data_IF_794976595924
#
_entry.id   IF_794976595924
#
_cell.length_a   1.000
_cell.length_b   1.000
_cell.length_c   1.000
_cell.angle_alpha   90.00
_cell.angle_beta   90.00
_cell.angle_gamma   90.00
#
_symmetry.space_group_name_H-M   'P 1'
#
loop_
_entity.id
_entity.type
_entity.pdbx_description
1 polymer ?
#
# COMPACT_ATOMS: atom_id res chain seq x y z
N UNK A 1 14.70 12.48 -22.66
CA UNK A 1 15.42 12.63 -21.35
C UNK A 1 14.71 12.02 -20.02
N UNK A 2 15.28 12.26 -19.03
CA UNK A 2 15.14 10.98 -17.22
C UNK A 2 14.50 11.94 -16.29
N UNK A 3 14.79 13.40 -17.00
CA UNK A 3 14.21 14.45 -16.29
C UNK A 3 13.41 15.73 -16.45
N UNK A 4 12.02 16.20 -16.02
CA UNK A 4 10.96 16.51 -16.56
C UNK A 4 10.65 17.86 -14.79
N UNK A 5 11.18 19.33 -15.79
CA UNK A 5 11.03 20.40 -14.72
C UNK A 5 9.82 21.29 -15.37
N UNK A 6 9.15 21.82 -14.08
CA UNK A 6 7.66 22.91 -14.16
C UNK A 6 7.75 23.46 -13.32
N UNK A 7 7.11 24.81 -13.48
CA UNK A 7 6.95 25.15 -12.38
C UNK A 7 5.31 25.15 -11.65
N UNK A 8 5.63 24.69 -10.63
CA UNK A 8 3.99 24.73 -9.64
C UNK A 8 3.93 25.47 -8.82
N UNK A 9 2.12 25.59 -8.80
CA UNK A 9 1.46 26.60 -7.62
C UNK A 9 1.47 26.60 -6.09
N UNK A 10 2.00 26.56 -5.15
CA UNK A 10 1.91 26.97 -3.74
C UNK A 10 0.55 26.24 -3.65
N UNK A 11 -0.01 25.23 -2.68
CA UNK A 11 -1.00 25.08 -2.33
C UNK A 11 -1.52 24.16 -3.26
N UNK A 12 -1.56 23.59 -4.61
CA UNK A 12 -2.07 22.78 -5.60
C UNK A 12 -1.56 21.37 -5.41
N UNK A 13 -2.16 20.14 -5.03
CA UNK A 13 -1.39 18.76 -5.17
C UNK A 13 -1.27 18.55 -6.76
N UNK A 14 0.05 17.98 -7.31
CA UNK A 14 -0.03 17.51 -8.90
C UNK A 14 0.23 16.13 -8.68
N UNK A 15 -0.09 15.53 -9.47
CA UNK A 15 -0.18 13.84 -10.09
C UNK A 15 0.52 13.49 -11.31
N UNK A 16 1.76 13.06 -11.41
CA UNK A 16 2.38 12.39 -12.14
C UNK A 16 2.03 10.95 -12.68
N UNK A 17 2.44 10.47 -14.17
CA UNK A 17 2.36 9.39 -14.44
C UNK A 17 3.31 9.68 -15.76
N UNK A 18 4.52 8.55 -16.29
CA UNK A 18 5.39 8.51 -16.70
C UNK A 18 4.88 7.34 -18.21
N UNK A 19 4.98 7.70 -18.98
CA UNK A 19 4.78 6.97 -20.60
C UNK A 19 6.03 6.45 -21.22
N UNK A 20 6.47 5.47 -22.14
CA UNK A 20 7.66 5.50 -23.08
C UNK A 20 7.27 5.01 -23.88
N UNK A 21 7.88 6.24 -24.79
CA UNK A 21 6.71 6.43 -26.30
C UNK A 21 8.57 6.03 -26.98
N UNK A 22 7.91 4.52 -28.60
CA UNK A 22 8.77 4.52 -29.40
C UNK A 22 8.11 4.04 -31.12
N UNK A 23 8.98 4.27 -31.79
CA UNK A 23 8.62 3.70 -33.11
C UNK A 23 7.01 2.86 -33.27
N UNK A 24 7.35 1.90 -32.01
CA UNK A 24 6.05 0.59 -31.68
C UNK A 24 5.30 0.67 -31.00
N UNK A 25 5.12 2.30 -30.75
CA UNK A 25 4.10 2.54 -29.70
C UNK A 25 4.18 3.20 -27.96
N UNK A 26 3.31 3.45 -27.44
CA UNK A 26 3.57 3.99 -26.20
C UNK A 26 3.49 3.01 -24.89
N UNK A 27 4.32 2.94 -24.30
CA UNK A 27 4.06 1.84 -23.03
C UNK A 27 2.97 2.24 -22.26
N UNK A 28 2.54 1.09 -21.39
CA UNK A 28 1.93 1.17 -20.40
C UNK A 28 2.40 2.50 -19.34
N UNK A 29 1.24 3.09 -18.51
CA UNK A 29 1.96 4.06 -17.79
C UNK A 29 2.51 3.95 -15.99
N UNK A 30 3.81 4.33 -15.93
CA UNK A 30 4.00 4.22 -14.39
C UNK A 30 3.23 3.91 -13.41
N UNK A 31 3.17 4.08 -12.04
CA UNK A 31 2.58 3.93 -10.99
C UNK A 31 2.29 5.94 -10.96
N UNK A 32 1.28 6.02 -10.33
CA UNK A 32 1.15 7.47 -9.87
C UNK A 32 1.25 7.75 -9.07
N UNK A 33 2.95 8.77 -9.01
CA UNK A 33 3.36 9.64 -7.78
C UNK A 33 2.38 11.73 -7.76
N UNK A 34 2.69 11.73 -7.06
CA UNK A 34 1.88 13.24 -6.53
C UNK A 34 3.43 14.13 -5.79
N UNK A 35 3.07 15.09 -5.74
CA UNK A 35 3.75 16.13 -4.76
C UNK A 35 3.06 17.59 -4.48
N UNK A 36 3.37 17.94 -3.77
CA UNK A 36 2.27 19.45 -3.08
C UNK A 36 3.15 20.37 -1.97
N UNK A 37 3.08 21.51 -2.56
CA UNK A 37 4.34 22.52 -1.77
C UNK A 37 3.13 23.26 -1.18
N UNK A 38 3.39 23.05 0.12
CA UNK A 38 2.53 23.75 1.51
C UNK A 38 2.99 25.37 1.20
N UNK A 39 1.41 26.61 1.54
CA UNK A 39 2.34 28.08 1.10
C UNK A 39 3.02 28.43 2.51
N UNK A 40 2.82 27.88 3.84
CA UNK A 40 3.94 27.71 4.70
C UNK A 40 4.06 26.26 5.55
N UNK A 41 5.41 25.93 4.73
CA UNK A 41 6.04 24.42 5.28
C UNK A 41 7.09 24.68 6.79
N UNK A 42 6.91 23.29 7.25
CA UNK A 42 7.78 22.95 8.47
C UNK A 42 8.94 21.93 8.01
N UNK A 43 8.66 21.54 6.45
CA UNK A 43 9.38 20.60 5.97
C UNK A 43 8.87 19.80 5.41
N UNK A 44 9.06 18.72 4.66
CA UNK A 44 8.71 17.78 3.82
C UNK A 44 8.82 16.19 3.67
N UNK A 45 7.30 16.08 3.71
CA UNK A 45 6.97 14.45 4.12
C UNK A 45 7.38 13.92 2.64
N UNK A 46 8.20 12.42 2.63
CA UNK A 46 8.42 11.62 1.86
C UNK A 46 7.13 10.17 1.70
N UNK A 47 6.48 10.64 0.59
CA UNK A 47 5.33 9.92 0.58
C UNK A 47 6.26 7.92 0.05
N UNK A 48 6.23 6.94 0.18
CA UNK A 48 7.15 5.58 -0.42
C UNK A 48 5.98 4.92 -1.10
N UNK A 49 5.99 4.77 -1.96
CA UNK A 49 5.00 3.90 -2.65
C UNK A 49 5.87 2.39 -2.96
N UNK A 50 4.91 1.52 -2.23
CA UNK A 50 5.72 0.27 -2.91
C UNK A 50 4.39 -0.62 -2.96
N UNK A 51 3.15 -0.30 -2.76
CA UNK A 51 2.02 -0.67 -3.49
C UNK A 51 2.32 -0.40 -5.05
N UNK A 52 3.03 -1.83 -5.49
CA UNK A 52 3.26 -1.83 -6.97
C UNK A 52 2.13 -2.92 -7.94
N UNK A 53 1.75 -1.92 -8.67
CA UNK A 53 0.43 -2.30 -9.05
C UNK A 53 0.38 -2.47 -10.94
N UNK A 54 1.11 -2.25 -11.62
CA UNK A 54 1.02 -2.43 -13.14
C UNK A 54 1.16 -3.85 -13.50
N UNK A 55 1.39 -4.73 -12.96
CA UNK A 55 1.62 -6.27 -13.27
C UNK A 55 0.27 -6.73 -12.68
N UNK A 56 0.15 -8.10 -13.45
CA UNK A 56 -0.59 -8.87 -14.14
C UNK A 56 -0.38 -10.01 -12.42
N UNK A 57 -1.48 -10.70 -12.14
CA UNK A 57 -0.77 -11.68 -11.33
C UNK A 57 -0.23 -12.14 -11.16
N UNK A 58 0.13 -13.51 -10.25
CA UNK A 58 1.33 -13.96 -10.52
C UNK A 58 1.02 -15.12 -11.12
N UNK A 59 1.60 -15.64 -11.97
CA UNK A 59 1.97 -16.73 -13.44
C UNK A 59 2.18 -18.31 -12.30
N UNK A 60 1.50 -19.36 -12.42
CA UNK A 60 2.33 -20.48 -11.98
C UNK A 60 2.42 -21.09 -13.38
N UNK A 61 3.88 -21.88 -13.77
CA UNK A 61 4.06 -22.22 -15.11
C UNK A 61 4.68 -23.46 -14.21
N UNK A 62 4.23 -24.87 -14.44
CA UNK A 62 4.40 -26.17 -14.48
C UNK A 62 4.36 -26.91 -15.38
N UNK A 63 5.05 -28.28 -15.60
CA UNK A 63 4.30 -29.49 -16.37
C UNK A 63 3.08 -29.89 -16.74
N UNK A 64 2.47 -29.28 -15.23
CA UNK A 64 0.94 -29.78 -14.95
C UNK A 64 0.13 -28.39 -14.56
N UNK A 65 0.33 -27.84 -14.30
CA UNK A 65 -0.14 -26.88 -14.04
C UNK A 65 0.31 -25.29 -14.61
N UNK A 66 -0.85 -24.50 -15.36
CA UNK A 66 -0.15 -22.97 -15.42
C UNK A 66 -2.19 -22.74 -15.24
N UNK A 67 -1.51 -21.17 -15.17
CA UNK A 67 -2.49 -20.39 -14.81
C UNK A 67 -1.86 -19.17 -13.55
N UNK A 68 -2.75 -18.49 -13.12
CA UNK A 68 -2.80 -17.67 -12.10
C UNK A 68 -2.47 -18.14 -10.54
N UNK A 69 -1.32 -17.33 -9.99
CA UNK A 69 -1.80 -17.62 -8.31
C UNK A 69 -2.04 -16.41 -7.76
N UNK A 70 -3.52 -16.35 -7.76
CA UNK A 70 -3.79 -15.12 -7.08
C UNK A 70 -3.89 -14.98 -5.81
N UNK A 71 -3.48 -16.25 -4.56
CA UNK A 71 -3.24 -15.90 -3.03
C UNK A 71 -1.86 -15.24 -3.34
N UNK A 72 -0.85 -15.56 -3.83
CA UNK A 72 0.46 -15.06 -3.43
C UNK A 72 0.57 -13.39 -4.22
N UNK A 73 -0.39 -13.12 -5.30
CA UNK A 73 -0.28 -11.92 -6.15
C UNK A 73 -1.52 -11.95 -6.88
N UNK A 74 -2.82 -11.25 -6.37
CA UNK A 74 -3.97 -11.46 -7.30
C UNK A 74 -3.73 -9.93 -8.31
N UNK A 75 -2.61 -9.50 -8.21
CA UNK A 75 -2.22 -8.56 -9.30
C UNK A 75 -3.41 -7.59 -8.97
N UNK A 76 -3.13 -6.27 -9.76
CA UNK A 76 -4.23 -5.37 -10.37
C UNK A 76 -4.91 -5.32 -11.63
N UNK A 77 -6.07 -5.53 -11.30
CA UNK A 77 -6.66 -5.48 -12.83
C UNK A 77 -6.76 -3.97 -13.76
N UNK A 78 -5.63 -4.53 -14.57
CA UNK A 78 -5.48 -3.57 -15.71
C UNK A 78 -6.17 -2.27 -16.29
N UNK A 79 -5.67 -1.15 -16.57
CA UNK A 79 -7.03 -0.15 -16.96
C UNK A 79 -6.04 0.24 -18.25
N UNK A 80 -7.20 0.68 -18.88
CA UNK A 80 -6.75 0.74 -20.19
C UNK A 80 -5.90 2.52 -20.70
N UNK A 81 -6.79 3.34 -19.68
CA UNK A 81 -6.27 4.43 -19.54
C UNK A 81 -5.77 5.09 -18.59
N UNK A 82 -4.42 6.05 -19.06
CA UNK A 82 -3.83 6.51 -18.30
C UNK A 82 -4.79 7.81 -16.72
N UNK A 83 -5.42 7.75 -17.50
CA UNK A 83 -6.41 9.10 -17.53
C UNK A 83 -7.77 8.66 -15.98
N UNK A 84 -8.09 7.01 -16.82
CA UNK A 84 -9.01 6.10 -15.53
C UNK A 84 -8.68 5.47 -14.91
N UNK A 85 -7.80 5.35 -13.64
CA UNK A 85 -7.44 4.23 -13.05
C UNK A 85 -8.04 3.61 -12.28
N UNK A 86 -9.41 3.68 -12.52
CA UNK A 86 -10.77 3.60 -11.95
C UNK A 86 -11.47 2.26 -12.08
N UNK A 87 -10.95 1.29 -13.14
CA UNK A 87 -11.53 -0.19 -12.85
C UNK A 87 -10.89 -0.94 -12.15
N UNK A 88 -12.03 -2.24 -11.81
CA UNK A 88 -11.18 -3.23 -10.81
C UNK A 88 -11.76 -4.61 -11.51
N UNK A 89 -10.90 -5.83 -11.89
CA UNK A 89 -11.42 -7.27 -12.08
C UNK A 89 -11.20 -7.69 -11.03
N UNK A 90 -12.13 -8.81 -10.66
CA UNK A 90 -11.94 -9.70 -9.90
C UNK A 90 -13.01 -10.90 -10.22
N UNK A 91 -11.45 -12.23 -9.67
CA UNK A 91 -11.37 -13.18 -10.53
C UNK A 91 -12.06 -14.57 -9.55
N UNK A 92 -13.07 -15.20 -10.06
CA UNK A 92 -13.18 -16.08 -9.42
C UNK A 92 -12.62 -17.20 -9.40
N UNK A 93 -11.75 -16.94 -8.48
CA UNK A 93 -11.13 -18.81 -8.49
C UNK A 93 -11.98 -20.09 -8.60
N UNK A 94 -12.61 -20.03 -7.81
CA UNK A 94 -13.80 -21.05 -7.96
C UNK A 94 -13.73 -21.92 -8.83
N UNK A 95 -13.82 -20.98 -10.17
CA UNK A 95 -14.03 -21.22 -11.56
C UNK A 95 -13.14 -22.16 -12.43
N UNK A 96 -11.89 -21.46 -11.93
CA UNK A 96 -10.42 -21.95 -12.47
C UNK A 96 -10.53 -23.86 -12.90
N UNK A 97 -9.90 -24.20 -13.40
CA UNK A 97 -10.16 -25.59 -13.82
C UNK A 97 -11.37 -26.32 -13.83
N UNK A 98 -12.34 -25.99 -14.20
CA UNK A 98 -13.40 -26.75 -13.69
C UNK A 98 -14.03 -27.07 -15.78
N UNK A 99 -14.36 -28.04 -16.14
CA UNK A 99 -14.93 -28.21 -17.04
C UNK A 99 -16.65 -28.66 -17.21
N UNK A 100 -17.50 -28.55 -16.04
CA UNK A 100 -18.40 -27.94 -16.32
C UNK A 100 -19.48 -27.02 -16.42
N UNK A 101 -20.54 -26.89 -17.04
CA UNK A 101 -21.47 -26.03 -17.28
C UNK A 101 -21.24 -24.49 -16.74
N UNK A 102 -20.73 -24.72 -15.83
CA UNK A 102 -20.45 -23.04 -14.91
C UNK A 102 -19.25 -22.78 -14.58
N UNK A 103 -18.33 -23.77 -15.26
CA UNK A 103 -17.11 -23.87 -15.43
C UNK A 103 -16.20 -23.50 -16.47
N UNK A 104 -14.56 -23.05 -16.42
CA UNK A 104 -14.38 -21.89 -17.53
C UNK A 104 -13.02 -22.67 -18.06
N UNK A 105 -13.12 -24.15 -17.52
CA UNK A 105 -11.98 -24.61 -17.87
C UNK A 105 -10.44 -23.93 -17.81
N UNK A 106 -9.58 -23.33 -18.43
CA UNK A 106 -8.43 -23.37 -17.96
C UNK A 106 -7.63 -21.95 -18.63
N UNK A 107 -8.75 -21.29 -19.71
CA UNK A 107 -8.25 -20.03 -20.18
C UNK A 107 -9.98 -19.73 -20.98
N UNK A 108 -9.97 -18.87 -20.42
CA UNK A 108 -10.85 -17.28 -21.20
C UNK A 108 -11.20 -16.27 -20.37
N UNK A 109 -11.93 -15.14 -20.60
CA UNK A 109 -12.18 -13.84 -20.03
C UNK A 109 -13.68 -14.66 -19.02
N UNK A 110 -14.06 -15.56 -18.40
CA UNK A 110 -15.01 -15.82 -17.82
C UNK A 110 -13.92 -16.08 -16.41
N UNK A 111 -12.80 -16.09 -16.26
CA UNK A 111 -12.02 -16.40 -15.01
C UNK A 111 -12.61 -14.43 -14.45
N UNK A 112 -12.83 -13.89 -14.94
CA UNK A 112 -13.32 -12.60 -14.44
C UNK A 112 -14.89 -12.75 -14.15
N UNK A 113 -14.70 -12.29 -11.97
CA UNK A 113 -15.82 -12.25 -11.94
C UNK A 113 -16.70 -11.31 -11.57
N UNK A 114 -15.85 -10.05 -11.67
CA UNK A 114 -16.06 -8.93 -11.60
C UNK A 114 -15.65 -8.09 -12.09
N UNK A 115 -16.61 -7.02 -13.04
CA UNK A 115 -15.78 -5.34 -13.10
C UNK A 115 -15.81 -4.36 -12.26
N UNK A 116 -15.30 -3.57 -11.57
CA UNK A 116 -15.78 -2.55 -10.85
C UNK A 116 -15.21 -1.40 -11.08
N UNK A 117 -15.07 0.01 -11.47
CA UNK A 117 -15.28 1.40 -11.66
C UNK A 117 -14.62 2.12 -10.15
N UNK A 118 -13.65 2.45 -10.50
CA UNK A 118 -13.65 3.47 -9.41
C UNK A 118 -12.53 3.47 -8.22
N UNK A 119 -11.63 2.43 -8.64
CA UNK A 119 -10.49 2.42 -7.56
C UNK A 119 -9.29 3.24 -8.87
N UNK A 120 -8.62 4.06 -8.16
CA UNK A 120 -7.78 5.22 -8.53
C UNK A 120 -6.66 4.72 -8.49
N UNK A 121 -5.92 3.90 -8.31
CA UNK A 121 -4.31 3.23 -7.98
C UNK A 121 -3.47 4.55 -7.90
N UNK A 122 -3.89 5.40 -7.28
CA UNK A 122 -3.14 6.83 -7.29
C UNK A 122 -2.91 7.17 -5.38
N UNK A 123 -2.60 5.93 -4.77
CA UNK A 123 -2.58 6.29 -3.42
C UNK A 123 -1.70 7.78 -2.42
N UNK A 124 -0.34 7.75 -3.14
CA UNK A 124 0.30 8.80 -3.11
C UNK A 124 -0.37 9.95 -2.76
N UNK A 125 -1.18 10.10 -4.11
CA UNK A 125 -2.61 11.44 -4.21
C UNK A 125 -3.49 11.43 -2.51
N UNK A 126 -3.51 10.13 -2.32
CA UNK A 126 -5.03 9.96 -1.54
C UNK A 126 -4.08 10.43 -0.03
N UNK A 127 -3.03 9.64 0.21
CA UNK A 127 -1.98 10.20 1.28
C UNK A 127 -1.68 11.43 1.15
N UNK A 128 -1.19 12.19 0.36
CA UNK A 128 -1.07 13.69 0.05
C UNK A 128 -1.83 14.63 0.10
N UNK A 129 -3.49 14.14 0.31
CA UNK A 129 -4.52 15.15 0.44
C UNK A 129 -4.83 14.97 1.86
N UNK A 130 -4.17 13.86 2.60
CA UNK A 130 -4.19 13.86 3.98
C UNK A 130 -3.39 14.80 5.13
N UNK A 131 -2.07 14.54 4.22
CA UNK A 131 -1.21 15.87 4.74
C UNK A 131 -1.63 17.00 4.59
N UNK A 132 -2.10 16.97 2.88
CA UNK A 132 -2.50 18.74 2.95
C UNK A 132 -3.73 19.14 4.07
N UNK A 133 -4.41 18.38 4.32
CA UNK A 133 -5.97 18.80 4.82
C UNK A 133 -5.32 18.97 6.08
N UNK A 134 -4.03 18.18 6.90
CA UNK A 134 -3.31 18.10 8.30
C UNK A 134 -3.01 19.62 8.26
N UNK A 135 -2.51 19.83 7.18
CA UNK A 135 -1.48 21.37 7.13
C UNK A 135 -0.42 21.30 7.57
N UNK A 136 0.60 21.99 7.30
CA UNK A 136 2.27 22.52 7.77
C UNK A 136 2.61 21.58 7.38
N UNK A 137 2.78 20.60 6.40
CA UNK A 137 3.73 20.18 5.80
C UNK A 137 3.80 20.10 4.13
N UNK A 138 4.71 20.01 3.29
CA UNK A 138 4.69 20.00 1.56
C UNK A 138 4.65 18.24 2.31
N UNK A 139 4.43 17.59 0.52
CA UNK A 139 5.21 16.63 0.38
C UNK A 139 5.67 16.15 -1.33
N UNK A 140 6.62 15.37 -0.97
CA UNK A 140 6.80 14.59 -2.23
C UNK A 140 6.79 13.28 -2.51
N UNK A 141 6.43 12.71 -3.51
CA UNK A 141 6.08 10.97 -3.02
C UNK A 141 7.50 10.34 -4.27
N UNK A 142 7.60 9.31 -4.24
CA UNK A 142 8.61 8.38 -4.87
C UNK A 142 8.33 7.09 -5.10
N UNK A 143 9.00 5.76 -5.53
CA UNK A 143 8.73 4.33 -5.66
C UNK A 143 9.79 4.07 -4.69
N UNK A 144 9.44 3.04 -3.81
CA UNK A 144 10.57 2.08 -2.96
C UNK A 144 11.98 1.41 -3.70
N UNK A 145 11.58 1.39 -4.80
CA UNK A 145 13.32 1.11 -5.61
C UNK A 145 13.90 2.76 -5.68
N UNK A 146 13.39 3.45 -5.76
CA UNK A 146 13.47 5.26 -6.23
C UNK A 146 14.85 5.02 -4.67
N UNK A 147 14.38 4.44 -2.85
CA UNK A 147 14.69 4.80 -1.97
C UNK A 147 15.59 3.28 -2.01
N UNK A 148 15.35 2.19 -2.53
CA UNK A 148 16.48 0.86 -2.58
C UNK A 148 17.67 1.04 -3.19
N UNK A 149 17.87 1.83 -4.35
CA UNK A 149 18.52 2.16 -5.60
C UNK A 149 19.64 3.24 -5.23
N UNK A 150 19.35 4.21 -4.19
CA UNK A 150 19.82 5.39 -3.40
C UNK A 150 19.55 6.87 -4.35
N UNK A 151 18.35 6.54 -5.01
CA UNK A 151 18.05 7.53 -5.66
C UNK A 151 17.83 8.93 -4.71
N UNK A 152 16.66 8.50 -4.06
CA UNK A 152 16.29 8.79 -2.75
C UNK A 152 16.67 9.03 -1.41
N UNK A 153 17.06 9.32 -0.45
CA UNK A 153 17.59 9.09 0.70
C UNK A 153 16.53 9.50 1.81
N UNK A 154 16.36 8.43 2.65
CA UNK A 154 15.16 8.99 3.38
C UNK A 154 15.56 10.05 4.54
N UNK A 155 16.92 10.13 5.01
CA UNK A 155 17.38 10.73 6.09
C UNK A 155 17.51 12.42 5.53
N UNK A 156 17.17 12.43 4.33
CA UNK A 156 16.76 14.15 3.81
C UNK A 156 15.23 14.62 4.23
N UNK A 157 14.61 13.61 4.82
CA UNK A 157 13.15 14.24 5.20
C UNK A 157 12.88 13.71 6.74
N UNK A 158 12.24 14.50 7.16
CA UNK A 158 11.69 14.33 8.60
C UNK A 158 10.60 13.17 8.96
N UNK A 159 9.98 12.76 8.08
CA UNK A 159 8.81 12.22 8.29
C UNK A 159 8.80 11.63 6.94
N UNK A 160 8.83 10.04 7.41
CA UNK A 160 8.49 9.23 5.71
C UNK A 160 6.94 8.49 6.04
N UNK A 161 6.23 8.27 4.94
CA UNK A 161 5.09 7.68 4.66
C UNK A 161 5.00 6.64 3.74
N UNK A 162 5.20 5.20 4.53
CA UNK A 162 5.35 4.07 3.00
C UNK A 162 3.62 3.40 3.14
N UNK A 163 3.68 2.93 1.80
CA UNK A 163 2.24 2.48 1.42
C UNK A 163 2.25 1.58 1.01
N UNK A 164 2.09 0.47 1.77
CA UNK A 164 2.40 -1.15 1.39
C UNK A 164 0.78 -1.41 0.40
N UNK A 165 -0.22 -1.14 0.97
CA UNK A 165 -1.25 -1.53 0.53
C UNK A 165 -1.75 -2.83 0.39
N UNK A 166 -2.33 -3.48 -0.56
CA UNK A 166 -2.17 -5.46 -0.27
C UNK A 166 -1.21 -5.98 -0.40
N UNK A 167 -0.16 -5.67 -0.51
CA UNK A 167 1.26 -6.29 -1.34
C UNK A 167 1.47 -7.30 -0.20
N UNK A 168 1.72 -8.29 -0.52
CA UNK A 168 2.42 -9.49 0.05
C UNK A 168 3.29 -9.85 0.46
N UNK A 169 4.39 -9.12 0.49
CA UNK A 169 5.73 -8.68 -0.03
C UNK A 169 6.04 -7.34 0.53
N UNK A 170 5.69 -6.98 1.77
CA UNK A 170 6.01 -5.49 2.51
C UNK A 170 7.21 -4.94 2.23
N UNK A 171 7.93 -5.91 2.64
CA UNK A 171 9.62 -5.44 2.79
C UNK A 171 10.36 -6.03 2.43
N UNK A 172 11.19 -5.54 1.66
CA UNK A 172 12.70 -6.11 1.04
C UNK A 172 13.37 -5.83 2.24
N UNK A 173 14.84 -6.99 1.94
CA UNK A 173 15.55 -7.06 3.01
C UNK A 173 16.43 -5.62 3.12
N UNK A 174 16.50 -4.61 2.16
CA UNK A 174 17.27 -3.37 1.94
C UNK A 174 16.18 -2.86 2.42
N UNK A 175 15.44 -2.75 2.08
CA UNK A 175 13.84 -1.56 2.19
C UNK A 175 14.00 -1.71 4.28
N UNK A 176 14.10 -3.11 5.06
CA UNK A 176 14.06 -3.15 6.32
C UNK A 176 15.77 -2.47 7.11
N UNK A 177 16.69 -2.34 6.03
CA UNK A 177 17.88 -1.99 6.64
C UNK A 177 18.07 -0.18 6.23
N UNK A 178 17.27 0.12 5.66
CA UNK A 178 17.55 1.59 4.91
C UNK A 178 16.34 1.86 6.29
N UNK A 179 15.18 1.33 6.60
CA UNK A 179 14.17 1.82 7.45
C UNK A 179 14.69 1.86 9.09
N UNK A 180 15.51 0.89 8.84
CA UNK A 180 16.01 0.69 10.21
C UNK A 180 17.28 1.77 10.41
N UNK A 181 18.44 1.71 9.83
CA UNK A 181 18.91 2.98 9.84
C UNK A 181 18.19 4.25 10.10
N UNK A 182 17.06 4.95 9.01
CA UNK A 182 16.39 5.98 9.12
C UNK A 182 15.79 6.31 10.86
N UNK A 183 15.12 5.10 11.08
CA UNK A 183 14.62 5.46 12.51
C UNK A 183 15.90 5.83 13.94
N UNK A 184 16.59 5.01 13.89
CA UNK A 184 17.84 4.79 14.31
C UNK A 184 18.39 6.54 14.79
N UNK A 185 18.41 7.04 13.18
CA UNK A 185 18.73 8.62 13.05
C UNK A 185 17.62 9.13 13.22
N UNK A 186 16.47 8.79 13.92
CA UNK A 186 16.12 10.14 14.65
C UNK A 186 14.39 10.32 13.77
N UNK A 187 14.28 9.79 12.17
CA UNK A 187 13.54 9.92 11.38
C UNK A 187 12.15 9.06 11.96
N UNK A 188 11.39 10.01 11.84
CA UNK A 188 9.82 9.71 12.07
C UNK A 188 9.53 8.61 10.74
N UNK A 189 8.47 7.66 11.12
CA UNK A 189 7.92 6.60 10.41
C UNK A 189 6.22 6.21 10.46
N UNK A 190 5.43 6.84 9.49
CA UNK A 190 4.05 6.07 9.37
C UNK A 190 3.63 4.79 8.33
N UNK A 191 3.45 3.99 8.16
CA UNK A 191 3.44 2.97 7.68
C UNK A 191 1.96 2.33 7.63
N UNK A 192 1.58 1.58 6.90
CA UNK A 192 0.10 1.15 6.38
C UNK A 192 0.02 -0.34 5.42
N UNK A 193 -0.90 -0.83 5.85
CA UNK A 193 -0.83 -2.10 4.94
C UNK A 193 -1.45 -3.83 5.47
N UNK A 194 -1.81 -4.49 4.88
CA UNK A 194 -2.74 -5.80 5.07
C UNK A 194 -1.85 -6.78 5.43
N UNK A 195 -0.52 -6.81 5.05
CA UNK A 195 -0.01 -7.82 5.34
C UNK A 195 1.61 -7.56 5.88
N UNK A 196 1.59 -6.82 6.49
CA UNK A 196 2.93 -6.28 7.16
C UNK A 196 3.39 -6.76 8.27
N UNK A 197 2.35 -7.62 9.51
CA UNK A 197 2.98 -8.26 10.47
C UNK A 197 2.91 -9.93 9.95
N UNK A 198 1.49 -10.17 9.15
CA UNK A 198 1.81 -11.93 8.95
C UNK A 198 2.18 -12.10 8.15
N UNK A 199 2.72 -11.36 6.73
CA UNK A 199 4.21 -12.23 6.37
C UNK A 199 5.36 -11.81 5.96
N UNK A 200 5.94 -11.26 7.98
CA UNK A 200 7.23 -11.07 8.59
C UNK A 200 7.49 -12.03 9.79
N UNK A 201 7.33 -13.37 8.95
CA UNK A 201 7.63 -14.85 9.68
C UNK A 201 9.46 -14.77 9.73
N UNK A 202 10.58 -14.52 9.01
CA UNK A 202 11.66 -14.47 9.08
C UNK A 202 12.38 -14.07 10.42
N UNK A 203 13.44 -14.39 10.66
CA UNK A 203 13.91 -14.05 11.65
C UNK A 203 14.47 -12.41 11.46
N UNK A 204 14.85 -12.26 10.52
CA UNK A 204 15.56 -10.48 10.43
C UNK A 204 14.47 -9.83 10.26
N UNK A 205 13.07 -10.56 9.49
CA UNK A 205 11.80 -9.85 9.80
C UNK A 205 11.03 -9.72 10.89
N UNK A 206 10.90 -10.24 11.44
CA UNK A 206 10.55 -10.31 13.47
C UNK A 206 11.44 -9.20 14.12
N UNK A 207 12.74 -9.56 13.64
CA UNK A 207 13.62 -8.74 14.55
C UNK A 207 13.22 -6.94 14.08
N UNK A 208 12.94 -6.95 12.71
CA UNK A 208 12.33 -5.51 12.55
C UNK A 208 11.26 -4.84 12.88
N UNK A 209 10.30 -6.18 12.76
CA UNK A 209 9.20 -5.54 13.02
C UNK A 209 8.71 -5.39 14.51
N UNK A 210 9.39 -5.47 15.84
CA UNK A 210 9.44 -5.87 16.76
C UNK A 210 10.52 -5.08 17.52
N UNK A 211 11.63 -4.88 16.87
CA UNK A 211 12.81 -4.23 17.74
C UNK A 211 12.87 -2.63 16.71
N UNK A 212 12.44 -1.97 15.63
CA UNK A 212 12.34 -0.77 15.13
C UNK A 212 10.92 -0.65 15.03
N UNK A 213 10.18 -1.32 14.38
CA UNK A 213 8.53 -0.99 14.17
C UNK A 213 7.74 -1.03 15.67
N UNK A 214 7.98 -1.76 16.66
CA UNK A 214 7.46 -1.94 18.28
C UNK A 214 6.36 -2.29 17.91
N UNK A 215 6.23 -3.65 17.53
CA UNK A 215 4.76 -4.35 17.15
C UNK A 215 5.71 -5.89 16.63
N UNK A 216 4.16 -6.88 17.35
CA UNK A 216 4.51 -8.19 16.54
C UNK A 216 3.07 -8.82 15.97
N UNK A 217 3.08 -9.63 15.09
CA UNK A 217 1.79 -10.31 14.23
C UNK A 217 0.83 -10.95 15.84
N UNK A 218 -0.36 -10.11 15.86
CA UNK A 218 -1.23 -10.55 16.71
C UNK A 218 -2.52 -11.51 16.18
N UNK A 219 -2.23 -11.83 14.92
CA UNK A 219 -3.43 -12.47 14.16
C UNK A 219 -4.29 -11.85 12.84
N UNK A 220 -5.25 -12.10 12.17
CA UNK A 220 -5.50 -11.55 11.01
C UNK A 220 -7.28 -11.84 11.43
N UNK A 221 -7.94 -10.29 10.70
CA UNK A 221 -9.34 -9.90 11.08
C UNK A 221 -9.86 -10.82 9.46
N UNK A 222 -8.92 -12.00 8.92
CA UNK A 222 -10.03 -12.45 7.65
C UNK A 222 -11.50 -12.81 7.97
N UNK A 223 -11.86 -13.45 8.89
CA UNK A 223 -13.09 -14.18 9.54
C UNK A 223 -13.95 -13.20 10.08
N UNK A 224 -13.69 -11.89 10.29
CA UNK A 224 -14.59 -10.84 10.40
C UNK A 224 -15.28 -10.16 8.89
N UNK A 225 -16.78 -9.90 9.05
CA UNK A 225 -17.55 -9.22 8.20
C UNK A 225 -17.31 -7.60 8.38
N UNK A 226 -17.04 -7.48 9.64
CA UNK A 226 -16.32 -5.73 10.57
C UNK A 226 -15.56 -4.93 9.46
N UNK A 227 -15.64 -3.97 9.15
CA UNK A 227 -14.53 -3.12 8.59
C UNK A 227 -14.11 -2.09 9.74
N UNK A 228 -14.92 -1.61 10.85
CA UNK A 228 -15.27 -0.67 11.68
C UNK A 228 -13.55 -0.88 12.82
N UNK A 229 -13.00 0.62 12.55
CA UNK A 229 -11.74 0.77 13.79
C UNK A 229 -12.49 1.82 14.51
N UNK A 230 -11.88 2.34 15.68
CA UNK A 230 -12.15 2.41 16.75
C UNK A 230 -10.02 3.21 16.77
N UNK A 231 -10.45 4.73 17.75
CA UNK A 231 -9.03 5.15 17.98
C UNK A 231 -9.01 6.54 17.81
N UNK A 232 -8.45 7.27 18.41
CA UNK A 232 -7.74 8.79 18.72
C UNK A 232 -8.92 9.16 18.42
N UNK A 233 -10.11 9.05 19.42
CA UNK A 233 -11.45 9.66 19.37
C UNK A 233 -12.37 9.96 18.10
N UNK A 234 -11.63 8.71 16.91
CA UNK A 234 -12.31 8.92 15.97
C UNK A 234 -12.95 7.46 15.75
N UNK A 235 -14.02 7.26 14.82
CA UNK A 235 -14.38 5.99 14.10
C UNK A 235 -14.20 6.34 12.81
N UNK A 236 -13.81 5.01 11.75
CA UNK A 236 -14.00 4.84 10.58
C UNK A 236 -13.99 3.50 10.17
N UNK A 237 -14.16 3.03 8.70
CA UNK A 237 -14.52 1.91 8.32
C UNK A 237 -13.68 1.66 7.02
N UNK A 238 -12.89 0.37 7.02
CA UNK A 238 -12.54 0.04 5.69
C UNK A 238 -13.04 -1.23 5.39
N UNK A 239 -13.11 -1.17 3.63
CA UNK A 239 -14.22 -2.19 2.49
C UNK A 239 -13.45 -3.48 2.79
N UNK A 240 -14.24 -4.04 3.38
CA UNK A 240 -14.03 -6.15 3.60
C UNK A 240 -14.49 -6.81 2.13
N UNK A 241 -14.95 -6.11 1.77
CA UNK A 241 -15.68 -6.59 0.07
C UNK A 241 -15.22 -5.77 -0.74
N UNK A 242 -15.52 -5.72 -2.20
CA UNK A 242 -15.24 -5.30 -3.19
C UNK A 242 -15.91 -4.70 -3.55
N UNK A 243 -15.49 -2.74 -3.75
CA UNK A 243 -16.50 -1.98 -3.47
C UNK A 243 -15.91 -0.68 -5.12
N UNK A 244 -16.89 -0.17 -5.69
CA UNK A 244 -16.65 0.63 -6.45
C UNK A 244 -15.69 2.48 -6.08
N UNK A 245 -15.25 2.65 -4.85
CA UNK A 245 -14.25 3.54 -4.43
C UNK A 245 -12.81 3.13 -4.28
N UNK A 246 -12.66 1.64 -3.34
CA UNK A 246 -11.30 1.35 -3.46
C UNK A 246 -11.51 -0.24 -3.53
N UNK A 247 -10.10 -0.77 -2.84
CA UNK A 247 -9.97 -1.93 -2.93
C UNK A 247 -10.49 -2.97 -2.29
N UNK A 248 -10.84 -3.68 -1.82
CA UNK A 248 -11.35 -4.71 -0.63
C UNK A 248 -9.85 -4.82 0.42
N UNK A 249 -10.29 -5.08 1.48
CA UNK A 249 -9.00 -5.36 2.56
C UNK A 249 -9.21 -6.39 3.52
N UNK A 250 -9.39 -7.65 2.33
CA UNK A 250 -10.30 -9.18 3.09
C UNK A 250 -9.71 -9.66 4.48
N UNK A 251 -8.13 -9.38 4.54
CA UNK A 251 -7.10 -9.92 5.33
C UNK A 251 -6.45 -8.83 6.27
N UNK A 252 -7.03 -7.83 6.78
CA UNK A 252 -5.95 -6.93 7.57
C UNK A 252 -5.38 -7.20 8.92
N UNK A 253 -4.34 -7.07 9.07
CA UNK A 253 -3.30 -7.67 10.65
C UNK A 253 -4.00 -7.03 11.51
N UNK A 254 -3.51 -7.96 12.75
CA UNK A 254 -3.78 -7.24 14.08
C UNK A 254 -2.59 -7.01 14.25
N UNK A 255 -2.08 -5.98 15.38
CA UNK A 255 -0.89 -5.52 15.62
C UNK A 255 -0.69 -5.46 17.12
N UNK A 256 -0.08 -6.57 17.58
CA UNK A 256 0.18 -6.41 19.33
C UNK A 256 1.37 -5.46 19.38
N UNK A 257 1.40 -4.52 20.29
CA UNK A 257 2.63 -3.64 20.58
C UNK A 257 3.37 -4.15 21.34
N UNK A 258 4.63 -3.74 21.10
CA UNK A 258 5.38 -4.09 22.04
C UNK A 258 6.00 -3.39 22.54
N UNK A 259 5.93 -3.19 24.28
CA UNK A 259 6.41 -1.97 24.90
C UNK A 259 7.28 -1.15 24.75
N UNK A 260 7.63 0.31 24.86
CA UNK A 260 6.74 1.48 25.17
C UNK A 260 5.77 1.90 24.16
N UNK A 261 5.81 1.10 23.19
CA UNK A 261 4.55 1.54 21.92
C UNK A 261 2.88 1.04 22.75
N UNK A 262 1.81 1.25 22.06
CA UNK A 262 0.73 1.20 22.58
C UNK A 262 0.00 1.24 21.06
N UNK A 263 -1.49 0.31 21.61
CA UNK A 263 -2.40 0.53 20.57
C UNK A 263 -3.21 1.72 20.19
N UNK A 264 -3.12 2.73 19.19
CA UNK A 264 -3.41 3.74 18.65
C UNK A 264 -5.38 3.53 17.96
N UNK A 265 -5.29 1.94 17.43
CA UNK A 265 -6.45 1.88 17.14
C UNK A 265 -6.68 0.18 17.08
N UNK A 266 -8.35 0.36 17.08
CA UNK A 266 -8.39 -1.51 17.39
C UNK A 266 -9.57 -1.73 16.99
N UNK A 267 -9.56 -2.79 15.87
CA UNK A 267 -10.97 -3.20 15.03
C UNK A 267 -12.29 -3.69 15.90
N UNK A 268 -13.65 -3.56 15.68
CA UNK A 268 -14.84 -3.63 15.95
C UNK A 268 -15.68 -4.88 15.49
N UNK A 269 -15.69 -5.93 15.97
CA UNK A 269 -15.78 -6.29 17.59
C UNK A 269 -14.61 -7.02 17.52
N UNK A 270 -14.24 -7.36 19.01
CA UNK A 270 -12.89 -7.78 19.69
C UNK A 270 -11.72 -7.08 20.72
N UNK A 271 -11.51 -6.05 20.09
CA UNK A 271 -10.39 -4.74 20.79
C UNK A 271 -9.38 -5.62 20.09
N UNK A 272 -8.95 -5.68 19.40
CA UNK A 272 -7.49 -6.11 18.66
C UNK A 272 -7.13 -5.24 17.99
N UNK A 273 -5.72 -4.70 18.46
CA UNK A 273 -5.22 -3.55 17.64
C UNK A 273 -4.78 -3.38 16.47
N UNK A 274 -5.63 -2.75 15.85
CA UNK A 274 -5.43 -1.98 14.17
C UNK A 274 -4.19 -1.59 14.19
N UNK A 275 -3.78 -0.81 14.99
CA UNK A 275 -2.50 0.56 15.03
C UNK A 275 -2.14 0.65 16.12
N UNK A 276 -0.41 0.73 15.79
CA UNK A 276 0.27 0.64 16.63
C UNK A 276 0.99 2.20 16.77
N UNK A 277 0.99 2.88 18.07
CA UNK A 277 1.98 4.02 17.76
C UNK A 277 3.55 3.85 18.71
N UNK A 278 4.39 4.57 18.56
CA UNK A 278 5.83 4.25 19.26
C UNK A 278 6.38 5.66 19.16
N UNK A 279 6.75 6.06 20.56
CA UNK A 279 7.36 7.69 20.95
C UNK A 279 8.06 6.99 21.71
N UNK A 280 9.48 7.67 20.99
CA UNK A 280 10.66 7.23 21.68
C UNK A 280 12.21 8.12 21.15
N UNK A 281 13.39 7.66 21.00
CA UNK A 281 14.26 8.81 20.02
C UNK A 281 13.42 8.88 18.63
N UNK A 282 12.85 7.55 18.09
CA UNK A 282 12.14 8.24 17.13
C UNK A 282 10.93 7.69 16.98
N UNK A 283 9.63 8.05 15.94
CA UNK A 283 8.90 8.14 16.26
C UNK A 283 7.97 6.76 15.03
N UNK A 284 7.29 5.57 15.61
CA UNK A 284 6.45 5.06 14.10
C UNK A 284 5.04 4.97 14.51
N UNK A 285 4.14 4.82 13.31
CA UNK A 285 2.98 5.01 13.80
C UNK A 285 2.59 3.83 12.38
N UNK A 286 1.80 2.81 12.48
CA UNK A 286 1.96 1.45 11.51
C UNK A 286 0.47 1.44 11.88
N UNK A 287 -0.18 0.74 10.80
CA UNK A 287 -1.31 0.22 10.38
C UNK A 287 -1.43 -0.54 9.73
N UNK A 288 -2.20 -1.94 10.32
CA UNK A 288 -2.16 -3.24 10.08
C UNK A 288 -3.35 -3.48 8.69
N UNK A 289 -3.74 -2.07 7.97
CA UNK A 289 -4.26 -1.95 7.09
C UNK A 289 -3.97 -0.72 6.28
N UNK A 290 -4.25 -0.58 5.03
CA UNK A 290 -3.95 0.46 4.36
C UNK A 290 -4.51 1.38 4.30
N UNK A 291 -4.13 2.88 4.84
CA UNK A 291 -4.85 3.92 4.84
C UNK A 291 -5.91 4.58 4.31
N UNK A 292 -4.94 4.43 2.12
CA UNK A 292 -5.81 4.59 1.72
C UNK A 292 -7.55 4.39 1.43
N UNK A 293 -7.72 3.01 1.90
CA UNK A 293 -8.76 1.88 2.49
C UNK A 293 -9.82 2.81 3.10
N UNK A 294 -9.55 3.90 3.93
CA UNK A 294 -10.59 4.17 4.92
C UNK A 294 -11.54 4.99 4.30
N UNK A 295 -12.74 4.80 4.81
CA UNK A 295 -14.39 5.28 4.90
C UNK A 295 -14.81 5.61 5.60
#
# INVERSE_FOLDING_TARGET
GTEYTFEAEPGLVYSFKVTAVNKGGESFPSEILSAYQAKKSKGTILIVNEFDRLSGPATVESPFLQGFDLNTDPGIPYINTPAFCGTQQSFDRSRIGRETKDGLGYSGSELEGMLIAGNTFDYPFIHGKAIQAAGGYSFVSCSDEAVENGFVRLADYPITDLIFGADRRPFSHTLQQLLTTYCQGGGNLMLSGSYIGSNMNSPTALNFTENILKYSFGGSMINSTSGEIYGANTRFSIPRTINEQTYAVPAPDCLTPIAPAYSAFVYNPGSYSAGVAYKGKYRTFVLGFPFESIQ
#
